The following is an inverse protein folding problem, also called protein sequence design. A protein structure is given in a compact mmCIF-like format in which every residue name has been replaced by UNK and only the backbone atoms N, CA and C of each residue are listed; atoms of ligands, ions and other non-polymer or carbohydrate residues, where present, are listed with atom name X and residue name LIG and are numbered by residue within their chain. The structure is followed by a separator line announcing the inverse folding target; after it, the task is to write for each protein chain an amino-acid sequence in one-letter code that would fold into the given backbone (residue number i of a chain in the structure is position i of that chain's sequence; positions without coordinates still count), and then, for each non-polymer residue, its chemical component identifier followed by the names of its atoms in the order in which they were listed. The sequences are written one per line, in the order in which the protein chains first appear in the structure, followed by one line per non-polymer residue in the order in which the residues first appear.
data_IF_618660285179
#
_entry.id   IF_618660285179
#
_cell.length_a   1.000
_cell.length_b   1.000
_cell.length_c   1.000
_cell.angle_alpha   90.00
_cell.angle_beta   90.00
_cell.angle_gamma   90.00
#
_symmetry.space_group_name_H-M   'P 1'
#
loop_
_entity.id
_entity.type
_entity.pdbx_description
1 polymer ?
#
# COMPACT_ATOMS: atom_id res chain seq x y z
N UNK A 1 14.43 34.55 6.70
CA UNK A 1 15.60 33.76 6.47
C UNK A 1 15.49 33.52 5.11
N UNK A 2 15.62 33.96 4.23
CA UNK A 2 16.19 33.30 2.31
C UNK A 2 16.97 32.42 2.47
N UNK A 3 16.45 31.13 2.08
CA UNK A 3 17.42 30.04 1.92
C UNK A 3 17.66 30.60 0.13
N UNK A 4 19.21 30.01 0.01
CA UNK A 4 19.83 29.96 -0.49
C UNK A 4 19.55 28.66 -2.08
N UNK A 5 19.76 28.60 -2.85
CA UNK A 5 19.27 27.65 -4.04
C UNK A 5 20.71 26.53 -3.75
N UNK A 6 20.36 25.46 -3.55
CA UNK A 6 21.49 24.09 -3.91
C UNK A 6 22.28 24.10 -5.66
N UNK A 7 23.60 24.05 -5.32
CA UNK A 7 24.10 23.84 -6.12
C UNK A 7 23.51 22.71 -7.21
N UNK A 8 23.62 23.23 -8.70
CA UNK A 8 23.28 21.74 -9.54
C UNK A 8 24.47 21.13 -9.58
N UNK A 9 24.27 19.80 -9.57
CA UNK A 9 25.64 18.61 -9.55
C UNK A 9 25.51 18.45 -11.10
N UNK A 10 26.55 18.30 -11.38
CA UNK A 10 26.78 17.75 -12.67
C UNK A 10 26.25 16.33 -12.83
N UNK A 11 25.23 16.66 -13.99
CA UNK A 11 24.85 15.06 -14.41
C UNK A 11 25.31 13.96 -14.68
N UNK A 12 25.13 12.71 -14.57
CA UNK A 12 25.91 11.61 -13.98
C UNK A 12 26.34 11.39 -16.22
N UNK A 13 27.59 11.05 -16.44
CA UNK A 13 28.01 11.29 -17.39
C UNK A 13 27.50 9.98 -18.21
N UNK A 14 26.63 9.73 -19.37
CA UNK A 14 26.31 9.12 -20.28
C UNK A 14 27.22 7.74 -20.82
N UNK A 15 27.82 6.79 -20.27
CA UNK A 15 28.79 6.25 -21.00
C UNK A 15 28.13 6.11 -22.31
N UNK A 16 29.59 5.89 -23.31
CA UNK A 16 29.65 6.07 -24.29
C UNK A 16 30.13 5.03 -24.90
N UNK A 17 28.84 4.28 -25.41
CA UNK A 17 28.91 2.72 -26.03
C UNK A 17 29.47 2.77 -27.67
N UNK A 18 30.33 2.35 -28.09
CA UNK A 18 30.58 2.39 -29.48
C UNK A 18 30.15 1.07 -29.78
N UNK A 19 29.25 2.19 -30.99
CA UNK A 19 28.35 1.52 -31.91
C UNK A 19 28.65 0.57 -32.88
N UNK A 20 28.43 -0.75 -33.05
CA UNK A 20 28.61 -2.04 -33.29
C UNK A 20 28.46 -1.41 -35.11
N UNK A 21 29.78 -1.95 -35.89
CA UNK A 21 29.90 -1.88 -37.32
C UNK A 21 28.34 -2.02 -38.01
N UNK A 22 27.71 -1.49 -38.09
CA UNK A 22 26.53 -1.97 -38.91
C UNK A 22 27.09 -2.66 -40.60
N UNK A 23 26.50 -3.89 -40.03
CA UNK A 23 26.15 -4.87 -41.19
C UNK A 23 25.14 -3.97 -42.34
N UNK A 24 25.56 -4.18 -43.53
CA UNK A 24 25.42 -3.68 -44.50
C UNK A 24 24.13 -4.73 -44.82
N UNK A 25 22.63 -4.14 -44.78
CA UNK A 25 21.36 -4.34 -45.07
C UNK A 25 21.49 -5.49 -46.00
N UNK A 26 21.41 -7.03 -46.48
CA UNK A 26 21.60 -7.53 -47.43
C UNK A 26 20.35 -7.15 -48.23
N UNK A 27 20.80 -7.07 -49.53
CA UNK A 27 19.94 -6.43 -50.65
C UNK A 27 18.69 -7.83 -51.23
N UNK A 28 18.71 -8.61 -50.83
CA UNK A 28 17.68 -9.31 -50.23
C UNK A 28 16.19 -8.35 -50.63
N UNK A 29 14.86 -8.46 -52.04
CA UNK A 29 14.12 -7.97 -51.68
C UNK A 29 13.61 -8.49 -50.52
N UNK A 30 12.47 -7.53 -49.80
CA UNK A 30 12.10 -7.90 -48.69
C UNK A 30 10.69 -8.27 -49.56
N UNK A 31 9.95 -9.69 -49.24
CA UNK A 31 8.98 -10.11 -49.55
C UNK A 31 7.15 -9.19 -49.60
N UNK A 32 6.61 -9.27 -50.63
CA UNK A 32 6.03 -7.96 -50.63
C UNK A 32 5.14 -7.84 -49.48
N UNK A 33 5.00 -7.08 -48.75
CA UNK A 33 3.98 -7.02 -47.71
C UNK A 33 2.62 -7.15 -48.04
N UNK A 34 1.59 -8.03 -47.45
CA UNK A 34 0.05 -8.16 -47.99
C UNK A 34 -0.12 -6.99 -46.91
N UNK A 35 -1.26 -6.64 -47.69
CA UNK A 35 -2.13 -5.27 -47.32
C UNK A 35 -2.70 -6.22 -46.23
N UNK A 36 -2.55 -5.74 -44.56
CA UNK A 36 -3.23 -5.97 -43.42
C UNK A 36 -4.67 -6.17 -44.01
N UNK A 37 -5.50 -6.94 -44.21
CA UNK A 37 -7.23 -6.79 -44.54
C UNK A 37 -7.76 -6.74 -43.41
N UNK A 38 -7.72 -5.50 -42.51
CA UNK A 38 -8.94 -6.03 -41.03
C UNK A 38 -10.13 -6.53 -41.39
N UNK A 39 -9.85 -7.53 -40.54
CA UNK A 39 -10.79 -8.55 -40.65
C UNK A 39 -12.47 -7.86 -39.62
N UNK A 40 -13.06 -7.09 -40.14
CA UNK A 40 -13.80 -6.62 -39.20
C UNK A 40 -14.03 -5.29 -38.33
N UNK A 41 -14.74 -4.62 -38.26
CA UNK A 41 -14.69 -3.61 -37.23
C UNK A 41 -15.53 -4.21 -35.84
N UNK A 42 -15.00 -3.96 -34.34
CA UNK A 42 -15.39 -3.92 -33.52
C UNK A 42 -16.72 -3.22 -33.32
N UNK A 43 -18.05 -3.35 -33.28
CA UNK A 43 -19.02 -2.38 -32.80
C UNK A 43 -18.57 -1.53 -31.30
N UNK A 44 -18.41 -0.17 -31.70
CA UNK A 44 -18.17 0.61 -30.77
C UNK A 44 -18.79 0.11 -29.22
N UNK A 45 -17.70 0.03 -28.34
CA UNK A 45 -18.18 -0.12 -26.96
C UNK A 45 -19.23 0.88 -26.33
N UNK A 46 -20.61 0.48 -25.96
CA UNK A 46 -21.34 1.43 -25.73
C UNK A 46 -21.04 1.98 -24.35
N UNK A 47 -20.92 3.03 -23.95
CA UNK A 47 -20.48 3.78 -22.97
C UNK A 47 -21.40 3.66 -21.82
N UNK A 48 -20.47 2.59 -21.03
CA UNK A 48 -21.96 2.34 -19.63
C UNK A 48 -21.70 3.13 -19.08
N UNK A 49 -22.35 3.45 -17.89
CA UNK A 49 -22.45 4.35 -16.94
C UNK A 49 -21.71 3.79 -15.74
N UNK A 50 -20.52 4.63 -14.98
CA UNK A 50 -19.38 4.57 -14.27
C UNK A 50 -20.11 4.35 -12.91
N UNK A 51 -20.23 2.99 -12.67
CA UNK A 51 -20.51 2.64 -10.90
C UNK A 51 -19.59 3.26 -10.22
N UNK A 52 -20.41 4.52 -9.25
CA UNK A 52 -19.36 5.50 -8.21
C UNK A 52 -18.74 4.08 -7.48
N UNK A 53 -17.32 4.41 -7.24
CA UNK A 53 -16.25 3.38 -6.44
C UNK A 53 -17.06 4.13 -5.38
N UNK A 54 -17.15 3.53 -3.94
CA UNK A 54 -17.43 3.64 -2.67
C UNK A 54 -16.13 4.71 -2.04
N UNK A 55 -16.94 5.30 -1.13
CA UNK A 55 -15.60 6.20 -0.45
C UNK A 55 -14.98 5.51 0.42
N UNK A 56 -13.83 5.82 0.14
CA UNK A 56 -12.88 5.02 1.43
C UNK A 56 -12.72 6.01 2.59
N UNK A 57 -12.68 5.21 3.78
CA UNK A 57 -12.69 5.81 5.02
C UNK A 57 -11.19 5.97 5.40
N UNK A 58 -11.40 7.46 5.42
CA UNK A 58 -9.86 7.57 5.76
C UNK A 58 -9.60 8.62 7.48
N UNK A 59 -8.83 7.68 7.90
CA UNK A 59 -8.26 8.51 9.35
C UNK A 59 -6.35 8.55 9.27
N UNK A 60 -6.12 9.54 9.13
CA UNK A 60 -4.94 10.14 8.61
C UNK A 60 -3.94 10.46 9.70
N UNK A 61 -4.92 10.29 10.69
CA UNK A 61 -3.83 9.94 12.38
C UNK A 61 -3.64 8.74 12.55
N UNK A 62 -3.98 7.85 11.89
CA UNK A 62 -3.67 6.47 12.23
C UNK A 62 -2.14 6.49 11.26
N UNK A 63 -2.26 6.90 10.27
CA UNK A 63 -1.11 6.47 8.77
C UNK A 63 0.69 7.34 10.15
N UNK A 64 0.33 8.80 10.92
CA UNK A 64 1.03 9.50 11.40
C UNK A 64 1.79 8.80 12.60
N UNK A 65 0.68 8.24 13.37
CA UNK A 65 0.94 7.43 14.79
C UNK A 65 1.67 6.21 14.02
N UNK A 66 1.85 5.71 12.78
CA UNK A 66 3.03 4.49 12.68
C UNK A 66 4.05 4.79 12.99
N UNK A 67 4.46 5.91 13.03
CA UNK A 67 5.47 6.44 13.10
C UNK A 67 6.60 5.93 14.34
N UNK A 68 8.09 5.71 14.04
CA UNK A 68 8.75 5.71 15.59
C UNK A 68 7.78 4.41 16.19
N UNK A 69 6.95 3.45 15.84
CA UNK A 69 6.20 2.40 16.82
C UNK A 69 6.76 1.18 15.96
N UNK A 70 7.34 0.10 16.64
CA UNK A 70 7.72 -0.85 16.63
C UNK A 70 6.74 -1.80 15.12
N UNK A 71 7.74 -2.84 13.85
CA UNK A 71 7.21 -3.39 13.07
C UNK A 71 6.07 -4.35 13.81
N UNK A 72 5.10 -4.68 13.24
CA UNK A 72 4.30 -5.61 14.12
C UNK A 72 4.22 -6.88 12.75
N UNK A 73 4.76 -6.91 12.06
CA UNK A 73 4.98 -7.78 11.05
C UNK A 73 5.66 -8.97 11.08
N UNK A 74 7.23 -8.72 11.83
CA UNK A 74 8.23 -9.59 12.31
C UNK A 74 8.32 -10.90 11.03
N UNK A 75 8.77 -10.76 10.26
CA UNK A 75 8.96 -11.75 9.25
C UNK A 75 10.57 -12.03 9.26
N UNK A 76 10.91 -13.31 9.60
CA UNK A 76 12.20 -13.58 9.61
C UNK A 76 13.11 -13.70 8.61
N UNK A 77 14.25 -13.01 8.80
CA UNK A 77 15.63 -12.93 7.50
C UNK A 77 14.70 -11.54 6.51
N UNK A 78 13.44 -11.07 7.02
CA UNK A 78 13.25 -9.53 6.13
C UNK A 78 13.02 -8.06 7.17
N UNK A 79 12.67 -8.49 8.17
CA UNK A 79 12.17 -7.66 9.05
C UNK A 79 13.74 -6.94 9.93
N UNK A 80 13.67 -5.83 9.64
CA UNK A 80 14.75 -4.76 10.04
C UNK A 80 14.62 -3.97 11.29
N UNK A 81 13.71 -4.44 11.66
CA UNK A 81 13.38 -3.82 13.01
C UNK A 81 13.57 -2.43 13.98
N UNK A 82 13.30 -1.62 12.63
CA UNK A 82 13.92 -0.13 12.65
C UNK A 82 12.54 0.79 12.70
N UNK A 83 11.79 1.41 14.09
CA UNK A 83 10.89 1.75 14.33
C UNK A 83 11.13 3.22 13.51
N UNK A 84 12.19 3.93 12.98
CA UNK A 84 12.02 5.62 12.29
C UNK A 84 11.51 5.26 10.65
N UNK A 85 12.05 3.69 10.31
CA UNK A 85 11.49 3.08 9.20
C UNK A 85 9.79 2.76 9.18
N UNK A 86 9.10 2.80 10.20
CA UNK A 86 7.46 2.46 10.57
C UNK A 86 6.89 2.91 9.45
N UNK A 87 5.79 2.70 8.94
CA UNK A 87 4.56 3.02 8.48
C UNK A 87 3.40 2.26 8.24
N UNK A 88 2.38 3.12 8.39
CA UNK A 88 1.14 2.15 8.04
C UNK A 88 0.86 1.53 6.73
N UNK A 89 1.00 0.31 6.66
CA UNK A 89 1.01 -0.50 5.29
C UNK A 89 -0.59 -0.66 5.64
N UNK A 90 -1.02 -0.82 4.18
CA UNK A 90 -2.59 -0.82 3.66
C UNK A 90 -2.29 -2.44 3.17
N UNK A 91 -4.10 -3.12 3.30
CA UNK A 91 -4.32 -4.06 2.96
C UNK A 91 -3.28 -3.87 1.03
N UNK A 92 -3.28 -4.87 0.54
CA UNK A 92 -3.45 -5.27 -0.91
C UNK A 92 -4.60 -6.28 -1.10
N UNK A 93 -5.83 -6.41 -0.68
CA UNK A 93 -7.04 -7.57 -0.92
C UNK A 93 -8.30 -6.47 -1.08
N UNK A 94 -8.98 -6.87 -2.20
CA UNK A 94 -9.89 -6.28 -2.56
C UNK A 94 -10.91 -6.38 -1.62
N UNK A 95 -10.96 -7.23 -0.50
CA UNK A 95 -12.54 -7.33 0.58
C UNK A 95 -12.67 -5.69 1.59
N UNK A 96 -11.18 -5.40 1.40
CA UNK A 96 -10.67 -4.58 2.49
C UNK A 96 -11.14 -2.67 1.56
N UNK A 97 -11.03 -3.07 0.24
CA UNK A 97 -11.05 -1.90 -0.53
C UNK A 97 -10.00 -1.64 -1.17
N UNK A 98 -9.11 -2.75 -1.97
CA UNK A 98 -7.69 -2.54 -2.42
C UNK A 98 -6.93 -3.96 -2.51
N UNK A 99 -6.95 -4.02 -4.17
CA UNK A 99 -6.43 -4.04 -5.49
C UNK A 99 -6.77 -4.68 -6.52
N UNK A 100 -7.50 -3.28 -7.30
CA UNK A 100 -8.31 -3.53 -8.24
C UNK A 100 -9.26 -2.37 -8.24
N UNK A 101 -8.96 -1.23 -9.48
CA UNK A 101 -9.52 0.33 -9.27
C UNK A 101 -8.93 1.54 -8.94
N UNK A 102 -7.58 1.26 -8.91
CA UNK A 102 -6.89 2.41 -8.15
C UNK A 102 -7.32 2.94 -7.10
N UNK A 103 -7.85 2.27 -5.81
CA UNK A 103 -8.01 2.14 -4.52
C UNK A 103 -7.14 1.93 -3.71
N UNK A 104 -6.80 2.67 -2.46
CA UNK A 104 -6.17 1.72 -1.26
C UNK A 104 -7.30 1.76 -0.26
N UNK A 105 -6.79 0.47 0.24
CA UNK A 105 -7.69 -0.24 1.23
C UNK A 105 -8.14 0.82 2.33
N UNK A 106 -9.31 0.81 3.48
CA UNK A 106 -9.95 1.56 4.17
C UNK A 106 -8.78 1.82 5.33
N UNK A 107 -8.43 3.07 6.12
CA UNK A 107 -7.05 3.14 6.89
C UNK A 107 -6.86 2.11 7.85
N UNK A 108 -8.28 1.99 8.83
CA UNK A 108 -8.12 0.57 9.84
C UNK A 108 -7.85 -0.66 8.85
N UNK A 109 -7.53 -0.89 7.66
CA UNK A 109 -6.75 -1.97 7.49
C UNK A 109 -5.75 -1.98 6.84
N UNK A 110 -4.77 -1.08 8.31
CA UNK A 110 -3.24 -0.88 7.75
C UNK A 110 -2.83 -1.79 9.06
N UNK A 111 -1.19 -1.91 9.00
CA UNK A 111 -0.50 -2.07 9.90
C UNK A 111 0.89 -1.81 10.32
N UNK A 112 1.53 -1.42 11.51
CA UNK A 112 2.98 -1.03 11.03
C UNK A 112 3.67 -2.17 10.67
N UNK A 113 4.14 -1.33 9.59
CA UNK A 113 5.43 -2.12 9.01
C UNK A 113 6.73 -1.16 8.74
N UNK A 114 8.03 -2.16 9.49
CA UNK A 114 9.10 -1.03 8.80
C UNK A 114 9.12 -1.00 7.07
N UNK A 115 10.38 -0.45 6.79
CA UNK A 115 10.58 -0.42 5.50
C UNK A 115 10.87 -1.64 4.41
N UNK A 116 11.09 -2.71 4.64
CA UNK A 116 11.99 -4.11 4.69
C UNK A 116 10.12 -4.82 4.87
N UNK A 117 10.10 -5.32 5.54
CA UNK A 117 8.51 -5.41 5.76
C UNK A 117 7.47 -5.04 4.65
N UNK A 118 7.10 -3.89 4.67
CA UNK A 118 6.78 -3.10 3.91
C UNK A 118 6.90 -3.51 2.24
N UNK A 119 7.75 -3.32 1.96
CA UNK A 119 8.23 -3.39 0.56
C UNK A 119 8.30 -4.90 0.48
N UNK A 120 8.43 -5.77 0.87
CA UNK A 120 8.40 -7.02 1.14
C UNK A 120 6.66 -7.50 0.72
N UNK A 121 5.66 -6.97 1.25
CA UNK A 121 4.42 -7.06 1.37
C UNK A 121 3.84 -6.25 -0.32
N UNK A 122 4.78 -5.57 -0.24
CA UNK A 122 4.00 -4.78 -2.14
C UNK A 122 4.31 -5.78 -3.51
N UNK A 123 5.58 -5.53 -2.78
CA UNK A 123 6.58 -5.88 -4.42
C UNK A 123 7.34 -7.56 -3.83
N UNK A 124 7.33 -8.31 -2.64
CA UNK A 124 7.94 -9.44 -2.54
C UNK A 124 7.60 -10.49 -3.27
N UNK A 125 8.52 -11.43 -3.61
CA UNK A 125 8.66 -12.40 -4.51
C UNK A 125 8.27 -13.96 -3.58
N UNK A 126 6.80 -13.84 -3.26
CA UNK A 126 6.37 -15.06 -2.90
C UNK A 126 4.81 -14.66 -3.01
N UNK A 127 3.82 -15.97 -3.02
CA UNK A 127 2.88 -16.31 -3.37
C UNK A 127 1.86 -15.38 -2.51
N UNK A 128 0.79 -14.75 -2.91
CA UNK A 128 0.13 -13.51 -2.58
C UNK A 128 -1.26 -14.50 -1.21
N UNK A 129 -0.80 -15.35 -1.25
CA UNK A 129 -1.83 -16.39 0.05
C UNK A 129 -0.99 -15.76 1.47
N UNK A 130 0.66 -16.01 0.86
CA UNK A 130 1.64 -16.05 2.51
C UNK A 130 1.54 -14.18 2.37
N UNK A 131 1.97 -13.44 1.77
CA UNK A 131 1.60 -12.21 1.91
C UNK A 131 -0.08 -11.73 2.70
N UNK A 132 -0.67 -12.47 2.68
CA UNK A 132 -2.65 -12.19 3.19
C UNK A 132 -2.17 -12.42 4.29
N UNK A 133 -1.33 -13.96 4.76
CA UNK A 133 -1.17 -14.42 5.92
C UNK A 133 -0.59 -13.58 7.28
N UNK A 134 0.25 -13.05 6.62
CA UNK A 134 1.49 -12.48 6.91
C UNK A 134 0.92 -10.81 7.64
N UNK A 135 0.34 -10.22 6.46
CA UNK A 135 -0.81 -9.09 6.83
C UNK A 135 -1.59 -9.58 7.89
N UNK A 136 -2.67 -10.65 7.96
CA UNK A 136 -4.00 -10.66 8.83
C UNK A 136 -3.43 -10.68 10.33
N UNK A 137 -2.21 -11.62 10.82
CA UNK A 137 -1.37 -11.75 12.02
C UNK A 137 -0.67 -10.30 12.41
N UNK A 138 0.00 -9.34 11.66
CA UNK A 138 0.03 -8.13 11.64
C UNK A 138 -0.91 -7.04 11.85
N UNK A 139 -2.24 -7.71 11.03
CA UNK A 139 -2.94 -6.42 11.57
C UNK A 139 -4.05 -7.03 13.15
N UNK A 140 -3.90 -8.28 13.47
CA UNK A 140 -4.61 -8.69 14.25
C UNK A 140 -4.02 -8.29 15.76
N UNK A 141 -2.25 -7.95 15.32
CA UNK A 141 -1.24 -7.49 16.61
C UNK A 141 -1.90 -5.52 16.51
N UNK A 142 -2.43 -5.57 14.68
CA UNK A 142 -2.66 -3.89 15.02
C UNK A 142 -3.65 -3.32 15.89
N UNK A 143 -4.38 -4.17 15.70
CA UNK A 143 -5.87 -3.88 16.28
C UNK A 143 -5.73 -4.34 17.78
N UNK A 144 -4.86 -5.22 18.66
CA UNK A 144 -4.53 -5.20 19.69
C UNK A 144 -4.03 -3.83 20.34
N UNK A 145 -2.91 -3.17 19.29
CA UNK A 145 -2.37 -1.90 19.82
C UNK A 145 -3.23 -0.95 19.98
N UNK A 146 -4.61 -0.70 19.29
CA UNK A 146 -5.15 0.33 18.97
C UNK A 146 -6.08 -0.03 20.14
N UNK A 147 -6.43 -1.28 20.41
CA UNK A 147 -7.34 -1.56 21.62
C UNK A 147 -6.61 -0.99 22.97
N UNK A 148 -5.09 -1.02 23.12
CA UNK A 148 -4.50 -0.57 24.26
C UNK A 148 -4.94 1.44 24.21
N UNK A 149 -4.22 1.48 23.29
CA UNK A 149 -4.02 2.94 22.95
C UNK A 149 -5.68 3.44 23.37
N UNK A 150 -6.80 2.95 22.74
CA UNK A 150 -7.74 3.49 23.25
C UNK A 150 -8.29 3.50 24.71
N UNK A 151 -8.00 2.27 25.22
CA UNK A 151 -7.96 2.35 26.93
C UNK A 151 -7.34 3.10 27.40
N UNK A 152 -6.41 3.23 26.77
CA UNK A 152 -4.85 3.98 28.08
C UNK A 152 -5.27 5.87 28.07
N UNK A 153 -5.34 5.80 29.56
CA UNK A 153 -5.78 7.08 29.90
C UNK A 153 -4.43 7.90 29.74
N UNK A 154 -3.24 7.78 29.82
CA UNK A 154 -2.75 8.36 29.64
C UNK A 154 -1.69 8.47 27.74
N UNK A 155 -2.39 7.91 27.05
CA UNK A 155 -2.40 8.23 25.74
C UNK A 155 -3.08 9.37 24.99
N UNK A 156 -2.03 10.08 24.11
CA UNK A 156 -2.81 11.31 23.91
C UNK A 156 -4.34 11.12 23.29
N UNK A 157 -5.30 12.18 23.51
CA UNK A 157 -6.64 12.00 23.11
C UNK A 157 -6.51 12.10 21.48
N UNK A 158 -5.99 12.75 20.66
CA UNK A 158 -6.18 12.15 19.41
C UNK A 158 -6.15 10.61 19.26
N UNK A 159 -4.90 10.09 19.61
CA UNK A 159 -4.15 8.53 19.42
C UNK A 159 -5.50 7.92 19.89
N UNK A 160 -6.10 8.36 21.07
CA UNK A 160 -6.95 7.11 21.57
C UNK A 160 -8.73 7.48 20.79
N UNK A 161 -8.99 9.05 20.10
CA UNK A 161 -10.36 8.89 19.18
C UNK A 161 -9.87 8.26 17.95
N UNK A 162 -8.86 8.38 17.32
CA UNK A 162 -8.26 7.19 15.61
C UNK A 162 -8.36 6.36 15.74
N UNK A 163 -7.98 5.43 17.40
CA UNK A 163 -7.45 4.00 17.54
C UNK A 163 -9.15 3.40 17.63
N UNK A 164 -10.10 4.64 18.97
CA UNK A 164 -11.63 4.34 18.64
C UNK A 164 -12.11 3.94 16.95
N UNK A 165 -11.88 4.96 16.91
CA UNK A 165 -12.81 4.98 15.09
C UNK A 165 -12.56 3.81 14.41
N UNK A 166 -11.03 3.48 14.33
CA UNK A 166 -10.56 2.33 13.78
C UNK A 166 -11.44 0.99 14.45
N UNK A 167 -11.54 0.66 15.70
CA UNK A 167 -11.77 -0.41 15.72
C UNK A 167 -13.89 -0.27 15.87
N UNK A 168 -14.20 0.76 15.92
CA UNK A 168 -15.47 0.62 15.20
C UNK A 168 -15.87 0.39 14.16
N UNK A 169 -14.84 1.10 13.06
CA UNK A 169 -14.81 0.71 11.81
C UNK A 169 -14.92 -0.95 11.68
N UNK A 170 -14.54 -1.61 12.52
CA UNK A 170 -13.78 -2.95 12.30
C UNK A 170 -14.75 -3.82 13.01
N UNK A 171 -15.73 -2.95 13.76
CA UNK A 171 -17.11 -3.68 14.76
C UNK A 171 -16.05 -4.82 15.88
N UNK A 172 -14.48 -3.89 16.05
CA UNK A 172 -13.99 -4.46 17.25
C UNK A 172 -13.93 -3.74 18.63
N UNK A 173 -14.61 -4.54 19.73
CA UNK A 173 -15.59 -3.76 20.76
C UNK A 173 -13.59 -3.44 21.62
N UNK A 174 -13.37 -2.24 21.97
CA UNK A 174 -12.05 -2.16 22.96
C UNK A 174 -12.42 -2.99 24.00
N UNK A 175 -11.00 -3.18 24.26
CA UNK A 175 -10.63 -3.91 25.39
C UNK A 175 -10.92 -2.64 26.59
N UNK A 176 -11.86 -3.86 27.70
CA UNK A 176 -12.05 -2.74 28.85
C UNK A 176 -13.49 -2.07 29.23
N UNK A 177 -14.65 -2.35 28.40
CA UNK A 177 -15.85 -2.35 28.40
C UNK A 177 -16.08 -3.43 28.44
N UNK A 178 -15.96 -3.41 29.86
CA UNK A 178 -17.46 -4.30 30.37
C UNK A 178 -18.27 -3.89 30.09
N UNK A 179 -19.52 -5.25 29.17
CA UNK A 179 -20.38 -4.95 29.07
C UNK A 179 -21.61 -4.24 30.34
N UNK A 180 -21.94 -3.13 30.88
CA UNK A 180 -22.88 -2.69 31.47
C UNK A 180 -24.41 -3.02 30.56
N UNK A 181 -24.22 -4.61 30.43
CA UNK A 181 -25.57 -4.92 29.88
C UNK A 181 -26.29 -5.54 31.74
N UNK A 182 -26.16 -4.54 31.94
CA UNK A 182 -27.38 -5.12 33.38
C UNK A 182 -27.95 -3.61 34.19
N UNK A 183 -29.15 -4.19 34.26
CA UNK A 183 -30.64 -3.09 34.82
C UNK A 183 -30.50 -2.07 33.54
N UNK A 184 -32.28 -2.21 33.13
CA UNK A 184 -33.30 -2.45 33.61
C UNK A 184 -34.17 -3.43 32.86
#
# INVERSE_FOLDING_TARGET
MKRSPMPRGTGFKRPEFASAPRLAPDRNPLAPLRPVVRRGTYAAPRAAAAIPKTPRREIPHLLTMARGKPCLFLLAGICNHNPETTVAAHSNWAQHGGKGGARKADDCYSAWACFACHTWLDSGPTDSEKKRMAFMFAHLSQVNHWRRIASDPSSKPRDRAAAQLALDHLNATPVGQQETACSE
#
